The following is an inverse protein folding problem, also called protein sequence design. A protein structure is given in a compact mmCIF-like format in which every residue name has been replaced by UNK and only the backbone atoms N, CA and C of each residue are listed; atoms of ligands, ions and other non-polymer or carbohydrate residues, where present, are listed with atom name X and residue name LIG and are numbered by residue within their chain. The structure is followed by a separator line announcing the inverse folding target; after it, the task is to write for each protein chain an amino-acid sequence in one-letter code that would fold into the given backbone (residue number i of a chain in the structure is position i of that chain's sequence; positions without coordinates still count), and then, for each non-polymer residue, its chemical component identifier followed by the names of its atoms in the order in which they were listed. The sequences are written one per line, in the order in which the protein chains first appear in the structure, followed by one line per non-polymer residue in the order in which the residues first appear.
data_IF_109199869667
#
_entry.id   IF_109199869667
#
_cell.length_a   1.000
_cell.length_b   1.000
_cell.length_c   1.000
_cell.angle_alpha   90.00
_cell.angle_beta   90.00
_cell.angle_gamma   90.00
#
_symmetry.space_group_name_H-M   'P 1'
#
loop_
_entity.id
_entity.type
_entity.pdbx_description
1 polymer ?
#
# COMPACT_ATOMS: atom_id res chain seq x y z
N UNK A 1 -34.18 -58.37 27.26
CA UNK A 1 -34.39 -57.74 28.69
C UNK A 1 -33.89 -55.93 27.81
N UNK A 2 -35.08 -55.74 27.73
CA UNK A 2 -34.50 -54.02 26.91
C UNK A 2 -34.44 -53.02 27.99
N UNK A 3 -33.10 -52.23 27.85
CA UNK A 3 -33.07 -51.10 28.75
C UNK A 3 -33.81 -50.10 27.63
N UNK A 4 -34.29 -49.51 28.96
CA UNK A 4 -35.20 -48.14 28.89
C UNK A 4 -33.97 -47.06 27.83
N UNK A 5 -34.28 -47.18 27.15
CA UNK A 5 -34.24 -45.45 26.47
C UNK A 5 -34.58 -44.59 26.84
N UNK A 6 -33.97 -44.20 27.71
CA UNK A 6 -34.35 -42.43 28.49
C UNK A 6 -33.75 -41.70 27.48
N UNK A 7 -35.06 -41.72 26.79
CA UNK A 7 -35.17 -40.19 25.75
C UNK A 7 -35.07 -38.78 26.64
N UNK A 8 -33.52 -38.55 27.22
CA UNK A 8 -33.23 -37.05 27.07
C UNK A 8 -33.33 -36.44 25.88
N UNK A 9 -34.43 -35.56 25.51
CA UNK A 9 -34.45 -34.68 24.57
C UNK A 9 -33.15 -33.01 24.35
N UNK A 10 -32.37 -34.24 23.36
CA UNK A 10 -31.10 -33.47 23.40
C UNK A 10 -30.83 -31.97 22.09
N UNK A 11 -31.48 -31.04 21.96
CA UNK A 11 -31.53 -29.88 21.31
C UNK A 11 -30.30 -29.60 20.88
N UNK A 12 -29.69 -30.40 19.60
CA UNK A 12 -28.37 -29.93 18.97
C UNK A 12 -28.42 -28.11 18.71
N UNK A 13 -27.85 -27.47 19.01
CA UNK A 13 -27.66 -25.93 18.37
C UNK A 13 -26.86 -26.09 17.90
N UNK A 14 -25.42 -26.65 17.43
CA UNK A 14 -24.34 -26.03 17.27
C UNK A 14 -23.51 -27.68 16.07
N UNK A 15 -22.89 -27.92 15.42
CA UNK A 15 -22.27 -28.73 14.76
C UNK A 15 -21.14 -29.42 15.98
N UNK A 16 -20.28 -28.43 17.02
CA UNK A 16 -20.06 -29.53 17.55
C UNK A 16 -20.39 -29.70 18.91
N UNK A 17 -21.81 -29.61 19.32
CA UNK A 17 -22.25 -30.55 19.95
C UNK A 17 -23.23 -31.75 19.28
N UNK A 18 -22.82 -32.39 18.17
CA UNK A 18 -23.17 -33.20 17.69
C UNK A 18 -21.73 -34.09 17.58
N UNK A 19 -20.93 -33.95 17.46
CA UNK A 19 -19.53 -34.48 17.68
C UNK A 19 -19.07 -34.72 19.37
N UNK A 20 -20.16 -33.78 20.11
CA UNK A 20 -19.50 -33.99 21.44
C UNK A 20 -20.79 -35.19 21.84
N UNK A 21 -22.04 -35.57 21.58
CA UNK A 21 -22.66 -36.54 21.71
C UNK A 21 -22.35 -37.90 21.09
N UNK A 22 -21.40 -37.68 19.73
CA UNK A 22 -21.46 -38.98 19.22
C UNK A 22 -22.12 -39.31 17.97
N UNK A 23 -22.91 -38.18 17.73
CA UNK A 23 -23.98 -38.62 16.79
C UNK A 23 -23.31 -38.01 15.38
N UNK A 24 -23.69 -38.68 14.25
CA UNK A 24 -23.54 -38.50 12.98
C UNK A 24 -24.52 -37.90 11.98
N UNK A 25 -24.25 -36.65 11.24
CA UNK A 25 -25.23 -35.97 9.89
C UNK A 25 -25.85 -37.18 9.63
N UNK A 26 -25.68 -38.34 9.46
CA UNK A 26 -27.01 -39.30 9.03
C UNK A 26 -27.32 -39.99 10.11
N UNK A 27 -27.65 -40.01 11.26
CA UNK A 27 -28.47 -39.89 12.28
C UNK A 27 -29.34 -38.83 12.57
N UNK A 28 -29.48 -37.90 12.00
CA UNK A 28 -30.73 -36.39 11.78
C UNK A 28 -31.65 -37.30 10.39
N UNK A 29 -32.92 -36.87 11.00
CA UNK A 29 -33.67 -37.17 10.07
C UNK A 29 -33.69 -36.00 8.70
N UNK A 30 -33.68 -36.28 7.62
CA UNK A 30 -33.19 -35.10 6.56
C UNK A 30 -34.36 -34.26 6.29
N UNK A 31 -35.48 -34.49 6.87
CA UNK A 31 -36.79 -34.01 6.76
C UNK A 31 -36.90 -33.38 8.12
N UNK A 32 -36.13 -33.08 9.15
CA UNK A 32 -36.07 -32.56 10.29
C UNK A 32 -35.52 -30.76 10.01
N UNK A 33 -35.61 -30.14 11.24
CA UNK A 33 -35.21 -28.79 10.91
C UNK A 33 -33.79 -28.64 11.55
N UNK A 34 -33.88 -29.16 11.97
CA UNK A 34 -32.54 -29.17 13.19
C UNK A 34 -30.90 -29.38 11.77
N UNK A 35 -31.44 -30.52 10.88
CA UNK A 35 -30.85 -30.36 10.06
C UNK A 35 -30.42 -29.53 9.11
N UNK A 36 -31.43 -28.48 8.19
CA UNK A 36 -31.11 -28.26 8.00
C UNK A 36 -30.48 -26.69 8.19
N UNK A 37 -31.00 -26.32 9.10
CA UNK A 37 -30.36 -25.36 10.27
C UNK A 37 -28.72 -25.38 10.21
N UNK A 38 -28.25 -26.74 10.58
CA UNK A 38 -26.74 -26.83 10.66
C UNK A 38 -26.15 -26.91 9.14
N UNK A 39 -26.68 -26.96 7.99
CA UNK A 39 -26.17 -26.94 6.43
C UNK A 39 -26.10 -25.59 6.34
N UNK A 40 -27.17 -24.94 6.79
CA UNK A 40 -27.00 -23.63 6.55
C UNK A 40 -25.90 -22.58 7.49
N UNK A 41 -25.89 -22.91 8.65
CA UNK A 41 -24.75 -22.71 9.87
C UNK A 41 -23.51 -23.15 9.24
N UNK A 42 -23.08 -23.85 8.76
CA UNK A 42 -21.89 -24.27 8.06
C UNK A 42 -21.44 -23.89 6.58
N UNK A 43 -22.77 -23.55 5.37
CA UNK A 43 -22.11 -22.75 4.83
C UNK A 43 -22.33 -21.24 4.95
N UNK A 44 -22.93 -20.72 5.86
CA UNK A 44 -22.89 -19.51 5.79
C UNK A 44 -21.47 -19.27 6.39
N UNK A 45 -21.17 -20.18 7.39
CA UNK A 45 -19.50 -19.78 8.03
C UNK A 45 -18.17 -19.81 7.03
N UNK A 46 -18.61 -20.58 6.15
CA UNK A 46 -17.54 -20.43 4.82
C UNK A 46 -17.61 -19.53 4.01
N UNK A 47 -18.78 -18.90 3.72
CA UNK A 47 -18.76 -17.73 2.65
C UNK A 47 -18.93 -16.64 3.82
N UNK A 48 -18.23 -16.68 5.27
CA UNK A 48 -17.95 -15.31 5.62
C UNK A 48 -16.38 -15.74 5.84
N UNK A 49 -16.09 -17.02 5.94
CA UNK A 49 -14.23 -16.83 5.99
C UNK A 49 -13.63 -16.80 4.23
N UNK A 50 -14.77 -17.56 3.69
CA UNK A 50 -14.28 -17.22 2.16
C UNK A 50 -14.29 -15.34 1.70
N UNK A 51 -15.39 -14.62 2.02
CA UNK A 51 -14.81 -13.24 2.00
C UNK A 51 -14.28 -12.77 2.99
N UNK A 52 -13.69 -13.34 4.19
CA UNK A 52 -12.78 -12.34 4.67
C UNK A 52 -11.49 -12.77 4.21
N UNK A 53 -10.95 -14.21 3.64
CA UNK A 53 -9.74 -14.01 3.59
C UNK A 53 -9.83 -13.37 1.77
N UNK A 54 -10.87 -13.20 0.96
CA UNK A 54 -10.68 -12.67 0.16
C UNK A 54 -10.12 -10.71 0.30
N UNK A 55 -11.28 -9.98 1.03
CA UNK A 55 -10.97 -8.74 1.76
C UNK A 55 -9.54 -8.92 2.15
N UNK A 56 -8.70 -9.88 3.24
CA UNK A 56 -7.53 -9.89 3.36
C UNK A 56 -6.78 -9.83 2.93
N UNK A 57 -6.61 -11.11 1.27
CA UNK A 57 -6.10 -10.39 0.22
C UNK A 57 -5.71 -9.50 -0.81
N UNK A 58 -6.81 -8.73 -0.55
CA UNK A 58 -7.03 -7.61 -1.54
C UNK A 58 -6.50 -6.00 -0.61
N UNK A 59 -6.68 -6.33 0.79
CA UNK A 59 -6.24 -5.36 1.54
C UNK A 59 -4.90 -6.01 1.52
N UNK A 60 -4.12 -6.78 1.77
CA UNK A 60 -2.46 -6.98 1.51
C UNK A 60 -1.91 -6.48 -0.05
N UNK A 61 -2.64 -6.77 -0.51
CA UNK A 61 -2.27 -6.35 -2.24
C UNK A 61 -2.41 -4.76 -2.34
N UNK A 62 -3.26 -4.46 -2.07
CA UNK A 62 -3.64 -2.82 -1.97
C UNK A 62 -2.30 -1.90 -1.26
N UNK A 63 -1.92 -2.13 0.30
CA UNK A 63 -1.35 -2.08 0.99
C UNK A 63 0.54 -2.00 0.34
N UNK A 64 0.26 -3.09 -0.60
CA UNK A 64 1.94 -3.19 -1.37
C UNK A 64 1.86 -2.37 -2.24
N UNK A 65 0.88 -2.30 -2.99
CA UNK A 65 0.71 -1.19 -4.18
C UNK A 65 0.72 0.17 -4.16
N UNK A 66 -0.06 0.45 -2.68
CA UNK A 66 0.39 1.87 -1.89
C UNK A 66 1.90 2.10 -1.69
N UNK A 67 2.53 1.10 -1.01
CA UNK A 67 3.80 1.16 -0.61
C UNK A 67 4.40 1.63 -1.81
N UNK A 68 4.56 0.39 -2.95
CA UNK A 68 5.45 1.10 -4.30
C UNK A 68 4.75 2.19 -4.63
N UNK A 69 3.94 3.02 -4.82
CA UNK A 69 3.31 4.21 -5.11
C UNK A 69 4.21 5.27 -4.25
N UNK A 70 4.34 5.41 -3.09
CA UNK A 70 4.69 6.13 -1.87
C UNK A 70 6.61 6.10 -2.42
N UNK A 71 6.67 5.02 -2.61
CA UNK A 71 8.26 5.10 -2.97
C UNK A 71 8.79 5.22 -4.08
N UNK A 72 7.94 5.55 -5.25
CA UNK A 72 7.76 6.37 -6.30
C UNK A 72 7.52 8.03 -6.84
N UNK A 73 6.60 8.00 -5.85
CA UNK A 73 6.54 9.18 -5.27
C UNK A 73 7.61 10.03 -4.90
N UNK A 74 8.13 9.45 -3.74
CA UNK A 74 9.32 9.86 -3.14
C UNK A 74 10.57 10.15 -3.68
N UNK A 75 10.65 9.07 -4.63
CA UNK A 75 11.57 9.21 -6.14
C UNK A 75 11.91 10.34 -6.86
N UNK A 76 10.53 10.59 -7.02
CA UNK A 76 10.04 11.83 -7.78
C UNK A 76 10.07 12.87 -7.44
N UNK A 77 10.00 13.42 -6.17
CA UNK A 77 9.82 14.22 -5.45
C UNK A 77 11.20 14.63 -5.20
N UNK A 78 12.09 13.97 -4.96
CA UNK A 78 13.49 13.88 -4.70
C UNK A 78 14.77 14.48 -5.82
N UNK A 79 13.78 13.82 -6.97
CA UNK A 79 14.37 14.45 -8.26
C UNK A 79 14.11 15.73 -8.75
N UNK A 80 12.40 15.91 -8.49
CA UNK A 80 11.91 17.00 -8.50
C UNK A 80 12.67 18.43 -8.45
N UNK A 81 12.75 18.28 -6.83
CA UNK A 81 13.75 18.90 -5.83
C UNK A 81 15.37 19.45 -6.14
N UNK A 82 15.75 18.29 -6.58
CA UNK A 82 17.35 18.16 -7.03
C UNK A 82 17.35 19.33 -8.44
N UNK A 83 16.20 19.59 -9.29
CA UNK A 83 16.58 20.38 -10.12
C UNK A 83 15.94 21.84 -10.14
N UNK A 84 15.37 21.35 -9.29
CA UNK A 84 14.39 22.89 -9.33
C UNK A 84 14.24 23.37 -7.61
N UNK A 85 14.15 24.73 -7.39
CA UNK A 85 13.99 25.04 -6.00
C UNK A 85 12.94 24.74 -5.18
N UNK A 86 12.95 24.46 -3.86
CA UNK A 86 11.39 23.72 -3.39
C UNK A 86 10.32 24.65 -3.47
N UNK A 87 9.97 25.99 -3.44
CA UNK A 87 9.23 26.96 -3.73
C UNK A 87 8.36 26.57 -5.18
N UNK A 88 9.19 26.37 -6.25
CA UNK A 88 8.91 26.20 -7.57
C UNK A 88 8.12 24.68 -7.83
N UNK A 89 8.87 23.92 -7.41
CA UNK A 89 8.71 22.62 -7.14
C UNK A 89 7.28 22.43 -6.61
N UNK A 90 7.02 23.08 -5.50
CA UNK A 90 5.55 22.86 -4.78
C UNK A 90 4.12 23.71 -5.54
N UNK A 91 4.77 24.94 -6.38
CA UNK A 91 3.46 25.72 -7.36
C UNK A 91 3.23 24.62 -7.91
N UNK A 92 4.41 23.78 -8.91
CA UNK A 92 4.02 22.63 -9.89
C UNK A 92 2.89 21.64 -9.92
N UNK A 93 3.37 20.96 -8.03
CA UNK A 93 2.48 19.91 -7.57
C UNK A 93 1.17 20.98 -7.34
N UNK A 94 0.98 21.82 -7.24
CA UNK A 94 -0.45 22.53 -6.71
C UNK A 94 -1.32 22.72 -8.08
N UNK A 95 -0.55 22.40 -9.49
CA UNK A 95 -1.14 22.77 -10.40
C UNK A 95 -1.26 24.51 -11.10
N UNK A 96 -0.42 24.70 -10.29
CA UNK A 96 -0.51 26.60 -9.75
C UNK A 96 0.49 26.84 -11.25
N UNK A 97 0.15 27.80 -12.63
CA UNK A 97 1.40 28.24 -13.49
C UNK A 97 2.05 28.99 -12.52
N UNK A 98 3.13 29.71 -12.22
CA UNK A 98 4.00 30.57 -11.63
C UNK A 98 4.40 31.46 -12.85
N UNK A 99 4.11 32.87 -12.47
CA UNK A 99 4.46 34.26 -12.80
C UNK A 99 6.07 34.10 -12.77
N UNK A 100 6.82 33.59 -13.85
CA UNK A 100 8.33 33.74 -13.98
C UNK A 100 9.13 34.49 -14.20
N UNK A 101 9.65 35.27 -13.81
CA UNK A 101 10.96 36.15 -14.25
C UNK A 101 12.41 35.59 -14.34
N UNK A 102 12.82 35.41 -15.50
CA UNK A 102 14.36 35.17 -15.81
C UNK A 102 15.04 35.84 -15.53
N UNK A 103 16.26 35.71 -15.34
CA UNK A 103 17.58 35.92 -14.95
C UNK A 103 19.01 35.06 -15.28
N UNK A 104 20.00 36.26 -16.49
CA UNK A 104 20.97 35.56 -17.24
C UNK A 104 22.11 36.13 -16.57
N UNK A 105 22.51 34.94 -16.19
CA UNK A 105 23.83 34.99 -15.70
C UNK A 105 25.33 34.73 -16.66
N UNK A 106 26.36 35.42 -16.40
CA UNK A 106 27.50 34.94 -17.53
C UNK A 106 28.66 34.96 -16.65
N UNK A 107 29.85 34.26 -17.39
CA UNK A 107 31.32 34.16 -16.68
C UNK A 107 31.40 35.07 -17.61
N UNK A 108 32.62 36.10 -17.55
CA UNK A 108 33.41 37.50 -18.66
C UNK A 108 34.38 36.52 -18.79
N UNK A 109 34.83 36.22 -20.46
CA UNK A 109 36.10 35.30 -20.73
C UNK A 109 36.36 34.45 -20.40
N UNK A 110 35.12 33.49 -20.15
CA UNK A 110 35.04 32.29 -19.67
C UNK A 110 35.91 31.08 -20.69
N UNK A 111 36.11 31.75 -21.85
CA UNK A 111 36.82 30.70 -22.88
C UNK A 111 38.48 30.71 -22.85
N UNK A 112 38.66 32.37 -22.38
CA UNK A 112 40.08 32.54 -21.97
C UNK A 112 40.99 31.86 -20.95
N UNK A 113 39.75 32.00 -20.05
CA UNK A 113 40.16 31.07 -18.57
C UNK A 113 40.08 29.35 -18.98
N UNK A 114 39.36 29.23 -19.88
CA UNK A 114 39.50 27.66 -19.90
C UNK A 114 40.45 27.54 -20.45
N UNK A 115 41.50 28.19 -21.46
CA UNK A 115 42.41 27.66 -22.55
C UNK A 115 43.54 28.13 -21.39
N UNK A 116 43.77 28.52 -20.05
CA UNK A 116 44.68 28.47 -19.62
C UNK A 116 44.71 27.53 -17.99
N UNK A 117 43.83 26.84 -18.37
CA UNK A 117 43.66 26.09 -16.85
C UNK A 117 43.28 24.80 -16.97
N UNK A 118 43.22 23.35 -16.54
CA UNK A 118 43.53 22.33 -16.47
C UNK A 118 41.75 21.96 -16.52
N UNK A 119 41.27 20.98 -16.73
CA UNK A 119 40.06 20.66 -17.09
C UNK A 119 39.41 20.66 -15.57
N UNK A 120 40.14 19.72 -15.01
CA UNK A 120 39.65 19.61 -13.51
C UNK A 120 39.77 21.07 -12.93
N UNK A 121 40.42 21.47 -12.24
CA UNK A 121 40.60 22.80 -12.33
C UNK A 121 39.21 24.04 -12.61
N UNK A 122 38.99 24.03 -13.61
CA UNK A 122 37.94 24.83 -14.58
C UNK A 122 36.25 24.40 -14.17
N UNK A 123 36.15 22.72 -13.64
CA UNK A 123 34.83 22.07 -13.23
C UNK A 123 35.26 22.45 -11.79
N UNK A 124 35.86 22.23 -11.31
CA UNK A 124 35.85 22.64 -9.75
C UNK A 124 35.80 24.00 -9.45
N UNK A 125 36.27 25.21 -10.35
CA UNK A 125 35.84 26.84 -10.24
C UNK A 125 34.17 26.33 -10.66
N UNK A 126 33.59 25.98 -11.63
CA UNK A 126 32.19 26.50 -12.37
C UNK A 126 31.25 25.46 -10.86
N UNK A 127 31.76 24.50 -10.38
CA UNK A 127 31.34 23.37 -9.57
C UNK A 127 31.29 24.82 -7.81
N UNK A 128 32.11 25.72 -8.02
CA UNK A 128 32.00 26.36 -6.95
C UNK A 128 31.02 27.54 -6.86
N UNK A 129 31.26 27.95 -8.47
CA UNK A 129 30.30 28.97 -8.66
C UNK A 129 28.50 28.74 -8.23
N UNK A 130 28.51 27.94 -9.29
CA UNK A 130 27.09 27.38 -8.98
C UNK A 130 26.46 26.69 -7.61
N UNK A 131 27.31 25.98 -7.25
CA UNK A 131 26.88 25.71 -5.30
C UNK A 131 27.09 27.44 -4.81
N UNK A 132 27.38 28.54 -4.56
CA UNK A 132 27.40 29.81 -4.41
C UNK A 132 25.89 30.39 -4.88
N UNK A 133 25.72 30.18 -6.28
CA UNK A 133 24.37 30.66 -6.90
C UNK A 133 23.16 29.56 -6.05
N UNK A 134 23.20 28.16 -5.79
CA UNK A 134 22.31 27.64 -5.56
C UNK A 134 21.83 28.08 -3.89
N UNK A 135 22.80 27.94 -3.19
CA UNK A 135 22.84 29.07 -1.62
C UNK A 135 22.08 30.39 -1.59
N UNK A 136 22.48 31.31 -2.69
CA UNK A 136 21.41 32.01 -2.29
C UNK A 136 20.21 31.91 -3.44
N UNK A 137 19.98 31.07 -4.11
CA UNK A 137 18.66 30.72 -4.65
C UNK A 137 17.72 29.74 -3.87
N UNK A 138 18.31 29.02 -2.92
CA UNK A 138 17.28 28.53 -1.83
C UNK A 138 16.54 28.98 -1.05
#
# INVERSE_FOLDING_TARGET
MYKAFNAKHYSIGIADDMISAGLQLTDLNLLDSTCERLIHDTSQERELKETTDRQQFWERQASCVRRELHTSHRKNRRLLHSTMPKHIALLLQSGCQPLVTIMFANIVDFKTLTGHLDAASAITYLNKVATLFDTIAD
#
